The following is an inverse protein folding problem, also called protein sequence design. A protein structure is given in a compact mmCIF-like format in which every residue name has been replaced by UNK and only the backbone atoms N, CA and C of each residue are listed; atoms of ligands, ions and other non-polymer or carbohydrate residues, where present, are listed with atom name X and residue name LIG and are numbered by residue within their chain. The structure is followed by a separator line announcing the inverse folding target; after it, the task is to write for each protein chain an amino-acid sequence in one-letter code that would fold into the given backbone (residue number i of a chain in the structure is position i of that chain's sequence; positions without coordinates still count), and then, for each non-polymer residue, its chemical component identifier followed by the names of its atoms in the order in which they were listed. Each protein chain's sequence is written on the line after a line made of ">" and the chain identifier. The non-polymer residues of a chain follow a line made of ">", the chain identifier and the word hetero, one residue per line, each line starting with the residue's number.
data_IF_586811105226
#
_entry.id   IF_586811105226
#
_cell.length_a   1.000
_cell.length_b   1.000
_cell.length_c   1.000
_cell.angle_alpha   90.00
_cell.angle_beta   90.00
_cell.angle_gamma   90.00
#
_symmetry.space_group_name_H-M   'P 1'
#
loop_
_entity.id
_entity.type
_entity.pdbx_description
1 polymer ?
#
# COMPACT_ATOMS: atom_id res chain seq x y z
N UNK A 1 33.63 28.91 6.18
CA UNK A 1 33.17 28.91 7.29
C UNK A 1 32.10 27.89 7.30
N UNK A 2 32.23 26.81 8.18
CA UNK A 2 31.89 25.70 7.86
C UNK A 2 31.12 25.47 8.88
N UNK A 3 29.31 25.25 7.96
CA UNK A 3 27.95 25.41 8.67
C UNK A 3 28.02 23.88 9.39
N UNK A 4 28.56 23.71 10.66
CA UNK A 4 28.00 22.53 11.51
C UNK A 4 26.33 23.15 11.61
N UNK A 5 25.75 22.80 10.83
CA UNK A 5 23.99 22.93 11.60
C UNK A 5 23.83 21.16 11.89
N UNK A 6 24.02 20.97 13.26
CA UNK A 6 23.41 19.68 13.65
C UNK A 6 22.50 20.25 14.07
N UNK A 7 21.49 19.11 13.25
CA UNK A 7 20.13 19.00 13.18
C UNK A 7 19.37 18.36 14.67
N UNK A 8 19.27 19.03 15.85
CA UNK A 8 19.36 18.60 17.02
C UNK A 8 17.80 17.64 17.24
N UNK A 9 16.95 18.17 16.13
CA UNK A 9 15.71 17.30 16.15
C UNK A 9 14.77 17.79 15.09
N UNK A 10 14.13 17.49 14.22
CA UNK A 10 13.13 17.24 13.55
C UNK A 10 11.58 16.96 13.86
N UNK A 11 10.51 18.65 13.33
CA UNK A 11 9.25 17.71 13.55
C UNK A 11 8.55 18.67 12.58
N UNK A 12 7.47 17.61 11.83
CA UNK A 12 6.68 18.31 10.75
C UNK A 12 5.84 17.45 10.21
N UNK A 13 4.81 18.27 10.27
CA UNK A 13 3.69 17.83 9.37
C UNK A 13 4.08 17.87 8.03
N UNK A 14 3.24 16.65 7.66
CA UNK A 14 3.24 16.65 5.75
C UNK A 14 1.84 16.38 5.29
N UNK A 15 1.41 17.18 4.19
CA UNK A 15 0.09 16.76 3.22
C UNK A 15 0.53 17.30 2.03
N UNK A 16 -0.09 15.85 1.12
CA UNK A 16 0.27 16.16 0.10
C UNK A 16 -1.21 16.13 -0.92
N UNK A 17 -1.45 16.92 -1.82
CA UNK A 17 -2.73 16.30 -2.41
C UNK A 17 -2.39 16.88 -3.96
N UNK A 18 -3.12 15.73 -4.66
CA UNK A 18 -2.90 15.62 -6.25
C UNK A 18 -4.45 15.36 -6.62
N UNK A 19 -4.39 15.90 -7.81
CA UNK A 19 -5.47 15.58 -8.55
C UNK A 19 -5.79 14.02 -9.29
N UNK A 20 -4.54 13.96 -9.53
CA UNK A 20 -4.26 12.64 -10.66
C UNK A 20 -3.09 11.94 -9.99
N UNK A 21 -3.46 10.40 -9.71
CA UNK A 21 -2.37 9.51 -9.45
C UNK A 21 -0.99 9.46 -9.93
N UNK A 22 -1.14 9.92 -11.12
CA UNK A 22 -0.08 9.78 -12.28
C UNK A 22 1.32 11.13 -11.81
N UNK A 23 0.76 12.31 -10.64
CA UNK A 23 1.48 13.53 -10.59
C UNK A 23 2.53 12.76 -9.18
N UNK A 24 1.91 11.52 -8.87
CA UNK A 24 3.15 10.52 -7.80
C UNK A 24 4.41 9.92 -8.85
N UNK A 25 3.84 9.43 -9.83
CA UNK A 25 5.68 8.67 -10.90
C UNK A 25 6.39 9.36 -10.61
N UNK A 26 6.34 10.42 -10.55
CA UNK A 26 7.48 11.26 -11.04
C UNK A 26 8.39 11.80 -9.67
N UNK A 27 7.33 11.22 -8.73
CA UNK A 27 8.00 11.39 -7.19
C UNK A 27 8.27 9.99 -6.40
N UNK A 28 7.75 9.16 -7.11
CA UNK A 28 7.91 8.07 -6.21
C UNK A 28 8.62 6.55 -7.30
N UNK A 29 8.91 7.35 -8.47
CA UNK A 29 9.31 6.41 -9.47
C UNK A 29 9.06 5.40 -9.79
N UNK A 30 7.68 4.61 -9.35
CA UNK A 30 7.08 3.62 -9.32
C UNK A 30 5.82 3.89 -10.63
N UNK A 31 5.93 3.13 -12.06
CA UNK A 31 4.41 3.21 -12.40
C UNK A 31 3.72 2.39 -11.72
N UNK A 32 2.14 3.19 -11.97
CA UNK A 32 1.41 2.80 -11.42
C UNK A 32 -0.05 3.31 -12.34
N UNK A 33 -0.92 2.34 -12.39
CA UNK A 33 -2.12 2.88 -12.94
C UNK A 33 -2.46 4.23 -12.07
N UNK A 34 -2.99 5.14 -13.07
CA UNK A 34 -4.20 6.05 -12.83
C UNK A 34 -5.42 5.58 -11.96
N UNK A 35 -5.67 5.98 -11.12
CA UNK A 35 -6.68 5.91 -10.07
C UNK A 35 -7.59 6.94 -9.13
N UNK A 36 -7.26 8.43 -9.65
CA UNK A 36 -8.21 9.60 -9.26
C UNK A 36 -7.47 10.13 -8.25
N UNK A 37 -7.77 10.95 -7.61
CA UNK A 37 -7.30 11.94 -6.52
C UNK A 37 -6.67 11.23 -5.79
N UNK A 38 -5.62 11.98 -4.86
CA UNK A 38 -4.56 11.50 -3.85
C UNK A 38 -4.08 12.27 -2.62
N UNK A 39 -4.23 11.86 -1.60
CA UNK A 39 -4.28 12.83 -0.28
C UNK A 39 -3.36 11.68 0.51
N UNK A 40 -2.09 12.14 1.16
CA UNK A 40 -1.10 11.84 1.61
C UNK A 40 -0.90 12.65 2.96
N UNK A 41 -1.42 12.07 4.56
CA UNK A 41 -0.41 12.52 5.44
C UNK A 41 0.56 12.40 5.97
N UNK A 42 1.23 13.18 6.85
CA UNK A 42 2.57 11.95 7.39
C UNK A 42 2.88 13.01 8.56
N UNK A 43 3.64 12.34 9.69
CA UNK A 43 4.23 13.57 10.73
C UNK A 43 5.83 13.22 10.68
N UNK A 44 6.37 13.74 10.18
CA UNK A 44 7.84 13.80 10.11
C UNK A 44 8.83 14.23 11.38
N UNK A 45 9.11 13.39 12.08
CA UNK A 45 10.09 13.27 13.05
C UNK A 45 11.61 12.73 13.08
N UNK A 46 12.35 13.38 14.01
CA UNK A 46 13.71 12.39 13.85
C UNK A 46 14.74 13.73 14.43
N UNK A 47 15.92 13.07 14.32
CA UNK A 47 17.34 13.95 14.36
C UNK A 47 18.26 13.15 13.27
N UNK A 48 19.52 13.42 13.17
CA UNK A 48 20.44 13.21 12.15
C UNK A 48 20.96 11.50 12.11
N UNK A 49 20.51 10.96 13.64
CA UNK A 49 20.83 9.63 13.86
C UNK A 49 19.54 8.67 13.02
N UNK A 50 18.47 9.20 13.34
CA UNK A 50 16.88 8.28 13.26
C UNK A 50 15.94 9.61 12.54
N UNK A 51 14.82 9.18 11.62
CA UNK A 51 14.19 9.86 10.91
C UNK A 51 12.63 8.83 10.66
N UNK A 52 11.44 9.30 10.94
CA UNK A 52 10.77 8.52 10.74
C UNK A 52 9.03 9.54 10.34
N UNK A 53 9.07 8.71 9.58
CA UNK A 53 7.65 9.15 9.16
C UNK A 53 6.29 8.22 10.00
N UNK A 54 5.73 9.31 10.85
CA UNK A 54 4.67 8.54 11.72
C UNK A 54 3.03 8.78 11.13
N UNK A 55 2.31 8.19 11.50
CA UNK A 55 0.68 8.92 11.47
C UNK A 55 0.32 8.99 9.83
N UNK A 56 1.42 7.87 8.92
CA UNK A 56 0.77 8.28 7.27
C UNK A 56 -0.61 8.03 7.64
N UNK A 57 -0.85 8.62 6.62
CA UNK A 57 -2.27 8.01 6.06
C UNK A 57 -2.61 8.38 4.58
N UNK A 58 -2.67 7.49 3.98
CA UNK A 58 -2.59 7.35 2.37
C UNK A 58 -4.12 7.08 1.79
N UNK A 59 -4.74 7.97 1.16
CA UNK A 59 -5.80 7.92 0.69
C UNK A 59 -5.97 8.41 -1.19
N UNK A 60 -5.80 6.66 -2.17
CA UNK A 60 -5.58 7.04 -3.32
C UNK A 60 -6.90 6.72 -3.97
N UNK A 61 -8.09 7.37 -5.02
CA UNK A 61 -8.79 6.96 -6.11
C UNK A 61 -10.35 7.38 -5.84
N UNK A 62 -11.31 6.52 -5.72
CA UNK A 62 -12.34 6.88 -5.50
C UNK A 62 -13.47 5.58 -4.70
N UNK A 63 -14.30 5.91 -3.87
CA UNK A 63 -14.88 5.32 -3.89
C UNK A 63 -15.75 4.33 -4.15
N UNK A 64 -16.48 5.09 -5.25
CA UNK A 64 -17.55 4.27 -6.07
C UNK A 64 -16.90 3.48 -7.42
N UNK A 65 -15.49 3.58 -7.76
CA UNK A 65 -14.57 2.92 -9.13
C UNK A 65 -13.78 1.94 -8.00
N UNK A 66 -12.88 2.52 -7.45
CA UNK A 66 -11.40 2.16 -7.08
C UNK A 66 -10.76 2.76 -5.70
N UNK A 67 -10.43 2.41 -4.68
CA UNK A 67 -10.14 3.13 -3.44
C UNK A 67 -9.09 2.44 -2.87
N UNK A 68 -7.65 3.29 -2.71
CA UNK A 68 -6.71 2.61 -1.60
C UNK A 68 -6.34 3.91 -0.60
N UNK A 69 -6.48 2.64 0.20
CA UNK A 69 -5.96 3.24 1.53
C UNK A 69 -4.75 2.31 2.22
N UNK A 70 -3.87 3.97 2.87
CA UNK A 70 -2.79 3.29 3.61
C UNK A 70 -2.62 4.00 5.05
N UNK A 71 -2.63 3.08 6.14
CA UNK A 71 -1.73 3.81 7.16
C UNK A 71 -0.72 2.95 7.64
N UNK A 72 0.10 3.89 8.73
CA UNK A 72 1.17 3.32 9.26
C UNK A 72 2.30 4.46 9.58
N UNK A 73 3.59 3.72 9.35
CA UNK A 73 4.83 4.26 9.11
C UNK A 73 5.65 3.69 8.87
N UNK A 74 6.94 4.58 8.86
CA UNK A 74 8.64 3.93 7.99
C UNK A 74 9.43 5.04 8.62
N UNK A 75 10.66 4.26 8.65
CA UNK A 75 11.74 4.91 9.84
C UNK A 75 12.95 4.59 9.25
N UNK A 76 13.86 5.32 8.81
CA UNK A 76 15.28 5.20 8.74
C UNK A 76 16.49 5.46 9.81
N UNK A 77 17.40 4.50 9.88
CA UNK A 77 18.17 4.56 10.74
C UNK A 77 19.38 5.50 10.08
N UNK A 78 20.56 5.94 10.63
CA UNK A 78 21.71 7.19 10.07
C UNK A 78 21.65 6.86 8.57
N UNK A 79 21.27 8.38 8.28
CA UNK A 79 21.10 8.93 6.86
C UNK A 79 22.47 8.80 5.85
N UNK A 80 23.00 8.86 6.89
CA UNK A 80 24.66 9.16 6.50
C UNK A 80 25.97 8.18 6.19
N UNK A 81 24.88 6.87 6.54
CA UNK A 81 25.54 5.46 5.94
C UNK A 81 25.16 5.41 4.54
N UNK A 82 26.41 4.86 3.71
CA UNK A 82 26.07 3.98 2.47
C UNK A 82 24.92 2.76 2.72
N UNK A 83 23.94 2.43 3.32
CA UNK A 83 22.71 1.70 3.50
C UNK A 83 22.32 2.01 4.90
N UNK A 84 21.35 2.59 4.93
CA UNK A 84 20.20 3.32 5.78
C UNK A 84 19.34 2.21 5.78
N UNK A 85 19.25 1.86 7.48
CA UNK A 85 18.03 0.90 7.46
C UNK A 85 16.82 1.31 7.58
N UNK A 86 16.44 0.68 6.52
CA UNK A 86 14.55 1.33 6.22
C UNK A 86 13.78 0.32 7.42
N UNK A 87 12.63 0.96 7.91
CA UNK A 87 11.59 0.25 8.97
C UNK A 87 10.50 0.40 8.41
N UNK A 88 9.43 -0.23 7.94
CA UNK A 88 8.26 -0.05 7.03
C UNK A 88 7.25 -0.81 7.97
N UNK A 89 5.85 -0.49 7.97
CA UNK A 89 4.93 -1.03 8.84
C UNK A 89 3.91 -0.25 8.15
N UNK A 90 2.87 -0.72 7.20
CA UNK A 90 1.97 -0.02 6.84
C UNK A 90 0.88 -1.07 6.39
N UNK A 91 -0.15 -0.81 6.75
CA UNK A 91 -1.65 -1.34 6.87
C UNK A 91 -2.25 -0.81 5.23
N UNK A 92 -2.23 -1.55 4.22
CA UNK A 92 -2.95 -1.23 3.13
C UNK A 92 -4.39 -2.08 3.02
N UNK A 93 -4.99 -1.18 3.23
CA UNK A 93 -6.36 -1.48 2.25
C UNK A 93 -7.17 -1.59 0.95
N UNK A 94 -7.81 -1.96 0.17
CA UNK A 94 -8.24 -1.57 -1.13
C UNK A 94 -9.56 -2.09 -1.10
N UNK A 95 -10.68 -1.29 -1.56
CA UNK A 95 -12.13 -1.38 -1.97
C UNK A 95 -12.10 -1.12 -3.43
N UNK A 96 -12.90 -1.84 -4.21
CA UNK A 96 -13.79 -1.57 -5.13
C UNK A 96 -15.51 -2.27 -5.29
N UNK A 97 -16.32 -1.36 -5.82
CA UNK A 97 -17.96 -1.97 -5.85
C UNK A 97 -18.04 -2.84 -7.23
N UNK A 98 -17.21 -3.24 -7.99
CA UNK A 98 -16.60 -4.00 -9.22
C UNK A 98 -15.24 -4.65 -9.61
N UNK A 99 -14.90 -6.03 -9.66
CA UNK A 99 -14.07 -6.49 -9.61
C UNK A 99 -13.49 -6.05 -10.56
N UNK A 100 -14.33 -6.46 -11.54
CA UNK A 100 -13.69 -5.75 -13.10
C UNK A 100 -13.50 -4.45 -12.93
N UNK A 101 -13.60 -3.11 -12.78
CA UNK A 101 -13.05 -1.69 -12.80
C UNK A 101 -12.20 -2.07 -12.20
N UNK A 102 -12.01 -2.97 -10.97
CA UNK A 102 -10.40 -2.66 -10.24
C UNK A 102 -9.02 -3.40 -11.29
N UNK A 103 -9.48 -4.58 -11.48
CA UNK A 103 -8.46 -5.02 -12.65
C UNK A 103 -7.85 -4.56 -14.17
N UNK A 104 -9.51 -3.59 -14.77
CA UNK A 104 -9.19 -2.98 -15.68
C UNK A 104 -7.90 -2.08 -15.99
N UNK A 105 -8.36 -1.23 -14.77
CA UNK A 105 -6.86 -0.19 -13.90
C UNK A 105 -5.38 -1.18 -14.86
N UNK A 106 -5.67 -2.58 -14.75
CA UNK A 106 -4.42 -3.23 -15.19
C UNK A 106 -4.00 -3.96 -16.35
N UNK A 107 -5.13 -3.72 -17.33
CA UNK A 107 -5.85 -3.77 -18.78
C UNK A 107 -5.78 -5.09 -18.68
N UNK A 108 -6.67 -5.83 -17.76
CA UNK A 108 -7.35 -7.32 -17.99
C UNK A 108 -9.19 -7.49 -17.85
N UNK A 109 -9.49 -7.72 -19.10
CA UNK A 109 -10.95 -8.01 -18.82
C UNK A 109 -11.58 -9.49 -18.10
N UNK A 110 -12.40 -9.30 -17.06
CA UNK A 110 -13.17 -10.22 -16.82
C UNK A 110 -14.32 -10.25 -16.40
N UNK A 111 -14.76 -11.69 -16.37
CA UNK A 111 -16.07 -11.69 -15.63
C UNK A 111 -16.05 -10.38 -14.42
N UNK A 112 -17.23 -9.93 -13.97
CA UNK A 112 -17.43 -8.87 -12.86
C UNK A 112 -17.88 -9.80 -11.55
N UNK A 113 -17.29 -10.18 -11.02
CA UNK A 113 -17.56 -11.20 -9.61
C UNK A 113 -17.86 -10.40 -8.71
N UNK A 114 -18.51 -8.82 -8.88
CA UNK A 114 -19.32 -8.23 -7.86
C UNK A 114 -17.89 -7.14 -7.07
N UNK A 115 -18.41 -6.71 -5.59
CA UNK A 115 -17.43 -5.99 -5.15
C UNK A 115 -16.18 -6.53 -4.53
N UNK A 116 -15.03 -5.98 -4.93
CA UNK A 116 -13.78 -6.55 -3.81
C UNK A 116 -13.29 -5.46 -2.81
N UNK A 117 -12.84 -6.60 -1.96
CA UNK A 117 -12.33 -5.71 -0.76
C UNK A 117 -11.09 -6.43 -0.55
N UNK A 118 -9.74 -5.76 -0.26
CA UNK A 118 -8.52 -6.79 -0.03
C UNK A 118 -7.92 -5.71 1.58
N UNK A 119 -7.01 -6.42 2.26
CA UNK A 119 -6.63 -5.68 3.12
C UNK A 119 -5.16 -6.93 3.76
N UNK A 120 -4.31 -6.20 3.87
CA UNK A 120 -2.85 -6.16 4.25
C UNK A 120 -1.89 -5.56 4.97
N UNK A 121 -1.19 -6.42 6.07
CA UNK A 121 0.00 -5.53 6.22
C UNK A 121 1.33 -5.76 5.78
N UNK A 122 2.36 -5.05 5.56
CA UNK A 122 3.03 -5.02 4.92
C UNK A 122 4.64 -4.14 5.67
N UNK A 123 5.13 -5.33 6.47
CA UNK A 123 5.96 -4.76 7.18
C UNK A 123 7.71 -5.66 6.49
N UNK A 124 8.47 -4.87 7.60
CA UNK A 124 9.94 -5.28 7.02
C UNK A 124 11.24 -4.43 6.81
N UNK A 125 12.63 -4.90 6.70
CA UNK A 125 13.52 -3.83 7.23
C UNK A 125 14.51 -4.04 5.55
N UNK A 126 14.52 -2.80 4.96
CA UNK A 126 15.66 -2.83 3.89
C UNK A 126 14.92 -2.67 2.83
N UNK A 127 15.26 -3.76 1.53
CA UNK A 127 14.07 -4.19 0.31
C UNK A 127 13.58 -5.18 0.22
N UNK A 128 13.89 -6.10 1.43
CA UNK A 128 12.98 -7.14 1.64
C UNK A 128 11.59 -6.93 2.47
N UNK A 129 10.09 -6.61 1.80
CA UNK A 129 9.03 -6.89 3.02
C UNK A 129 8.47 -8.25 3.00
N UNK A 130 7.72 -8.18 4.28
CA UNK A 130 6.58 -9.53 4.51
C UNK A 130 4.94 -8.89 4.35
N UNK A 131 4.33 -9.95 3.65
CA UNK A 131 2.71 -9.25 3.76
C UNK A 131 2.27 -10.64 4.71
N UNK A 132 1.65 -9.50 6.03
CA UNK A 132 0.94 -10.40 6.86
C UNK A 132 -0.36 -10.18 6.92
N UNK A 133 -1.32 -10.61 7.40
CA UNK A 133 -2.90 -10.49 7.55
C UNK A 133 -3.53 -10.33 6.32
N UNK A 134 -2.98 -11.04 5.19
CA UNK A 134 -3.60 -10.68 3.91
C UNK A 134 -4.68 -11.51 4.01
N UNK A 135 -6.21 -10.60 3.96
CA UNK A 135 -7.40 -10.76 3.45
C UNK A 135 -8.10 -10.17 2.26
N UNK A 136 -8.80 -11.33 1.46
CA UNK A 136 -9.24 -10.65 0.05
C UNK A 136 -10.81 -11.05 0.15
N UNK A 137 -11.94 -10.47 0.56
CA UNK A 137 -12.85 -10.72 -0.09
C UNK A 137 -13.82 -10.27 -1.49
N UNK A 138 -14.02 -10.76 -2.42
CA UNK A 138 -14.73 -11.35 -3.60
C UNK A 138 -16.21 -11.15 -3.86
N UNK A 139 -17.72 -10.92 -4.22
CA UNK A 139 -18.67 -11.10 -4.28
C UNK A 139 -19.16 -10.57 -2.65
N UNK A 140 -20.58 -10.99 -3.25
CA UNK A 140 -21.51 -11.22 -1.69
C UNK A 140 -21.67 -12.69 -1.37
N UNK A 141 -22.63 -12.60 -0.17
CA UNK A 141 -23.20 -14.16 0.23
C UNK A 141 -24.39 -14.72 -0.98
N UNK A 142 -24.87 -13.25 -1.38
CA UNK A 142 -26.51 -13.81 -2.20
C UNK A 142 -25.57 -13.40 -3.50
N UNK A 143 -24.62 -14.03 -4.16
CA UNK A 143 -23.81 -14.25 -5.39
C UNK A 143 -22.89 -15.58 -5.15
N UNK A 144 -21.85 -15.42 -5.93
CA UNK A 144 -20.22 -16.03 -5.70
C UNK A 144 -19.77 -15.16 -4.90
N UNK A 145 -19.16 -15.79 -3.65
CA UNK A 145 -18.77 -15.26 -2.77
C UNK A 145 -16.87 -15.85 -2.41
N UNK A 146 -15.84 -15.49 -2.96
CA UNK A 146 -14.98 -15.49 -2.35
C UNK A 146 -13.87 -15.00 -1.50
N UNK A 147 -13.19 -15.48 -0.70
CA UNK A 147 -12.98 -15.42 0.33
C UNK A 147 -11.32 -16.44 0.53
N UNK A 148 -10.05 -15.23 0.20
CA UNK A 148 -8.93 -15.81 0.45
C UNK A 148 -7.98 -14.95 1.91
N UNK A 149 -7.05 -15.71 2.53
CA UNK A 149 -6.19 -15.13 3.60
C UNK A 149 -4.94 -16.00 3.36
N UNK A 150 -4.12 -15.49 4.11
CA UNK A 150 -2.90 -15.98 3.91
C UNK A 150 -1.43 -14.92 4.35
N UNK A 151 -0.34 -15.13 4.06
CA UNK A 151 0.70 -14.27 3.99
C UNK A 151 1.65 -14.63 2.76
N UNK A 152 2.61 -13.54 2.61
CA UNK A 152 3.46 -13.06 1.22
C UNK A 152 4.74 -12.91 2.24
N UNK A 153 5.53 -14.18 2.26
CA UNK A 153 6.85 -14.45 2.91
C UNK A 153 8.19 -13.35 2.45
N UNK A 154 7.90 -13.21 1.11
CA UNK A 154 8.81 -11.98 0.69
C UNK A 154 8.44 -10.91 -0.52
N UNK A 155 8.64 -9.93 -0.63
CA UNK A 155 8.49 -8.96 -1.36
C UNK A 155 9.33 -7.96 -1.09
N UNK A 156 10.05 -7.80 -2.22
CA UNK A 156 11.05 -6.55 -3.00
C UNK A 156 11.30 -5.77 -3.48
N UNK A 157 11.79 -4.23 -2.76
CA UNK A 157 11.09 -3.38 -3.30
C UNK A 157 11.30 -2.57 -4.87
N UNK A 158 12.22 -3.26 -5.51
CA UNK A 158 12.97 -2.89 -6.80
C UNK A 158 11.83 -4.12 -7.73
N UNK A 159 11.13 -5.31 -7.22
CA UNK A 159 10.28 -5.90 -8.36
C UNK A 159 8.90 -5.97 -7.35
N UNK A 160 8.04 -5.53 -8.41
CA UNK A 160 6.43 -5.33 -7.20
C UNK A 160 6.15 -7.23 -8.46
N UNK A 161 6.87 -8.02 -7.78
CA UNK A 161 6.96 -9.27 -8.81
C UNK A 161 7.43 -10.06 -7.51
N UNK A 162 6.32 -11.13 -7.06
CA UNK A 162 6.68 -11.78 -5.54
C UNK A 162 7.12 -12.98 -5.65
N UNK A 163 7.85 -13.44 -4.79
CA UNK A 163 7.92 -15.02 -4.45
C UNK A 163 7.92 -15.97 -3.21
N UNK A 164 6.94 -16.29 -3.14
CA UNK A 164 6.70 -16.87 -1.97
C UNK A 164 5.27 -16.95 -1.71
N UNK A 165 4.07 -16.92 -2.06
CA UNK A 165 2.74 -16.72 -1.75
C UNK A 165 2.33 -17.87 -1.36
N UNK A 166 1.65 -17.86 -0.29
CA UNK A 166 1.46 -18.63 0.87
C UNK A 166 -0.75 -18.24 0.93
N UNK A 167 -1.30 -18.70 0.52
CA UNK A 167 -3.23 -18.11 0.17
C UNK A 167 -3.50 -19.12 0.38
N UNK A 168 -4.94 -19.23 1.90
CA UNK A 168 -6.13 -20.28 1.79
C UNK A 168 -7.22 -19.90 1.15
N UNK A 169 -7.88 -20.34 0.46
CA UNK A 169 -9.02 -19.42 -0.13
C UNK A 169 -9.95 -20.98 0.42
N UNK A 170 -11.08 -19.66 0.49
CA UNK A 170 -12.51 -20.87 0.66
C UNK A 170 -13.58 -19.80 -0.53
N UNK A 171 -14.16 -20.80 -1.20
CA UNK A 171 -15.53 -20.48 -2.35
C UNK A 171 -16.93 -21.10 -1.88
N UNK A 172 -17.83 -20.10 -2.03
CA UNK A 172 -19.24 -20.73 -1.81
C UNK A 172 -19.79 -19.64 -2.82
N UNK A 173 -20.68 -20.99 -3.02
CA UNK A 173 -22.01 -20.45 -4.20
C UNK A 173 -23.20 -20.58 -4.22
N UNK A 174 -24.51 -20.60 -4.09
CA UNK A 174 -25.78 -20.75 -3.81
C UNK A 174 -26.04 -21.99 -4.75
N UNK A 175 -26.44 -22.96 -4.18
CA UNK A 175 -27.16 -23.96 -5.79
C UNK A 175 -28.37 -23.47 -6.22
N UNK A 176 -27.97 -23.47 -7.33
CA UNK A 176 -29.28 -22.60 -7.86
C UNK A 176 -30.04 -24.49 -8.48
N UNK A 177 -30.67 -24.88 -8.10
CA UNK A 177 -31.84 -26.20 -8.35
C UNK A 177 -32.38 -25.74 -9.46
#
# INVERSE_FOLDING_TARGET
>A
MDWHGNISQIALDLALKAKHSSELTSFLEIEHPEIGPVAITASLKGSSEKIMLEDIGLKAGNKDVYLIQADGRISWDKLDTDSPQQLVDLTVYSHAPSFQDAVRLYGKYVPDLGPVKASIRIHGTGMVLTGSDFTMQLGTKNSLLFTLQGSIEKMFITDAFHKGIELTGTLTGKSTS
#
